data_IF_450011130382
#
_entry.id   IF_450011130382
#
_cell.length_a   1.000
_cell.length_b   1.000
_cell.length_c   1.000
_cell.angle_alpha   90.00
_cell.angle_beta   90.00
_cell.angle_gamma   90.00
#
_symmetry.space_group_name_H-M   'P 1'
#
loop_
_entity.id
_entity.type
_entity.pdbx_description
1 polymer ?
#
# COMPACT_ATOMS: atom_id res chain seq x y z
N UNK A 1 5.74 9.90 -35.94
CA UNK A 1 4.67 10.30 -34.66
C UNK A 1 3.64 9.24 -34.50
N UNK A 2 3.17 9.74 -33.17
CA UNK A 2 1.78 8.27 -32.63
C UNK A 2 2.29 7.73 -32.01
N UNK A 3 2.45 7.46 -30.65
CA UNK A 3 2.81 6.07 -30.40
C UNK A 3 1.27 5.12 -30.27
N UNK A 4 1.71 3.85 -30.03
CA UNK A 4 0.39 3.02 -29.70
C UNK A 4 0.86 2.34 -27.93
N UNK A 5 0.24 3.00 -27.32
CA UNK A 5 0.37 1.49 -26.20
C UNK A 5 -1.25 0.88 -26.01
N UNK A 6 -1.70 -0.61 -26.39
CA UNK A 6 -2.73 -1.04 -25.53
C UNK A 6 -2.09 -1.86 -24.57
N UNK A 7 -3.06 -2.24 -23.52
CA UNK A 7 -3.10 -3.21 -22.57
C UNK A 7 -2.42 -2.25 -21.05
N UNK A 8 -3.46 -0.74 -20.46
CA UNK A 8 -3.91 -0.77 -19.54
C UNK A 8 -5.35 -1.43 -19.74
N UNK A 9 -4.72 -2.85 -18.55
CA UNK A 9 -6.01 -3.85 -18.05
C UNK A 9 -6.83 -2.80 -16.94
N UNK A 10 -7.56 -2.55 -17.05
CA UNK A 10 -8.39 -1.67 -16.15
C UNK A 10 -9.18 -3.00 -15.78
N UNK A 11 -8.91 -3.33 -14.45
CA UNK A 11 -9.97 -4.78 -13.86
C UNK A 11 -11.05 -3.48 -13.34
N UNK A 12 -11.97 -4.32 -13.82
CA UNK A 12 -13.33 -3.92 -13.62
C UNK A 12 -14.23 -3.42 -12.35
N UNK A 13 -14.44 -2.50 -11.88
CA UNK A 13 -15.57 -2.63 -10.10
C UNK A 13 -16.18 -3.80 -10.42
N UNK A 14 -16.68 -4.48 -9.41
CA UNK A 14 -17.84 -5.84 -9.54
C UNK A 14 -19.02 -5.79 -10.60
N UNK A 15 -18.85 -6.71 -11.54
CA UNK A 15 -20.13 -7.84 -11.66
C UNK A 15 -20.00 -9.11 -12.05
N UNK A 16 -20.25 -10.23 -11.54
CA UNK A 16 -20.24 -11.42 -12.19
C UNK A 16 -19.14 -12.07 -13.01
N UNK A 17 -19.22 -13.64 -12.30
CA UNK A 17 -18.78 -14.72 -12.83
C UNK A 17 -17.54 -15.46 -12.85
N UNK A 18 -17.26 -16.53 -12.67
CA UNK A 18 -15.81 -17.09 -13.21
C UNK A 18 -15.37 -17.77 -11.21
N UNK A 19 -15.68 -18.80 -11.44
CA UNK A 19 -15.20 -19.37 -9.90
C UNK A 19 -13.61 -19.60 -9.67
N UNK A 20 -12.69 -19.56 -10.38
CA UNK A 20 -11.29 -19.46 -10.35
C UNK A 20 -11.42 -18.03 -9.88
N UNK A 21 -11.81 -17.02 -10.17
CA UNK A 21 -11.41 -15.59 -9.05
C UNK A 21 -12.26 -15.81 -7.85
N UNK A 22 -13.19 -16.22 -6.92
CA UNK A 22 -13.24 -16.72 -6.27
C UNK A 22 -12.46 -16.66 -4.85
N UNK A 23 -11.48 -16.96 -5.19
CA UNK A 23 -9.79 -17.39 -4.52
C UNK A 23 -9.47 -16.35 -4.03
N UNK A 24 -9.06 -15.19 -4.88
CA UNK A 24 -8.50 -14.04 -4.71
C UNK A 24 -9.45 -12.88 -4.04
N UNK A 25 -10.69 -12.82 -4.88
CA UNK A 25 -11.78 -12.26 -4.23
C UNK A 25 -12.07 -12.58 -2.62
N UNK A 26 -11.93 -13.53 -2.11
CA UNK A 26 -12.15 -13.97 -0.73
C UNK A 26 -11.06 -13.38 0.09
N UNK A 27 -9.66 -13.24 -0.25
CA UNK A 27 -8.53 -12.53 0.58
C UNK A 27 -8.79 -11.46 0.70
N UNK A 28 -8.93 -10.73 -0.57
CA UNK A 28 -9.29 -9.36 -0.80
C UNK A 28 -10.44 -8.68 -0.03
N UNK A 29 -11.63 -9.56 0.21
CA UNK A 29 -12.55 -8.97 1.40
C UNK A 29 -12.45 -9.23 2.99
N UNK A 30 -11.13 -10.36 2.98
CA UNK A 30 -11.19 -10.65 4.22
C UNK A 30 -9.97 -9.16 4.89
N UNK A 31 -9.29 -8.68 4.14
CA UNK A 31 -8.21 -7.37 4.71
C UNK A 31 -8.64 -6.89 3.94
N UNK A 32 -9.72 -6.10 3.71
CA UNK A 32 -10.17 -4.74 3.61
C UNK A 32 -10.04 -4.12 5.24
N UNK A 33 -10.96 -2.83 4.79
CA UNK A 33 -11.18 -1.97 6.31
C UNK A 33 -12.80 -2.54 7.11
N UNK A 34 -13.12 -3.50 6.36
CA UNK A 34 -14.01 -4.25 7.16
C UNK A 34 -14.39 -6.07 7.03
N UNK A 35 -12.95 -6.24 6.69
CA UNK A 35 -12.88 -7.73 6.28
C UNK A 35 -12.39 -8.42 7.68
N UNK A 36 -13.04 -9.38 8.23
CA UNK A 36 -12.04 -10.01 9.65
C UNK A 36 -11.07 -10.15 10.31
N UNK A 37 -10.13 -9.99 9.10
CA UNK A 37 -8.67 -9.94 9.23
C UNK A 37 -8.48 -8.44 9.53
N UNK A 38 -9.09 -7.11 9.58
CA UNK A 38 -8.87 -6.12 9.14
C UNK A 38 -8.05 -5.33 8.12
N UNK A 39 -7.94 -3.98 8.07
CA UNK A 39 -7.14 -3.34 6.70
C UNK A 39 -5.98 -4.04 6.79
N UNK A 40 -5.67 -4.21 5.63
CA UNK A 40 -3.73 -4.86 5.32
C UNK A 40 -3.15 -3.60 5.63
N UNK A 41 -3.61 -2.16 5.60
CA UNK A 41 -2.71 -0.54 5.33
C UNK A 41 -2.35 -1.05 7.05
N UNK A 42 -3.47 -0.54 8.01
CA UNK A 42 -2.79 -1.14 9.32
C UNK A 42 -1.96 -2.50 9.71
N UNK A 43 -2.17 -3.72 9.32
CA UNK A 43 -1.64 -4.65 9.29
C UNK A 43 -0.08 -4.34 9.07
N UNK A 44 0.40 -3.85 8.12
CA UNK A 44 1.42 -3.29 7.47
C UNK A 44 2.72 -2.69 7.86
N UNK A 45 1.70 -1.14 8.38
CA UNK A 45 1.87 0.00 8.99
C UNK A 45 3.10 -0.08 9.97
N UNK A 46 3.02 -1.37 10.82
CA UNK A 46 4.22 -1.45 12.19
C UNK A 46 5.52 -1.81 11.26
N UNK A 47 5.51 -2.40 10.01
CA UNK A 47 6.49 -2.84 9.86
C UNK A 47 7.16 -1.42 9.05
N UNK A 48 6.51 -1.23 7.92
CA UNK A 48 6.77 -0.12 6.92
C UNK A 48 7.01 0.87 8.08
N UNK A 49 6.22 1.73 8.92
CA UNK A 49 7.15 2.62 9.34
C UNK A 49 7.86 2.38 10.99
N UNK A 50 7.57 1.16 11.77
CA UNK A 50 8.08 1.18 12.68
C UNK A 50 9.12 0.73 12.89
N UNK A 51 9.83 -0.22 12.07
CA UNK A 51 10.75 -0.86 11.68
C UNK A 51 11.86 -0.12 10.14
N UNK A 52 11.27 -0.22 9.33
CA UNK A 52 12.35 0.03 8.17
C UNK A 52 12.11 1.82 7.77
N UNK A 53 11.19 2.50 7.89
CA UNK A 53 11.40 3.81 7.55
C UNK A 53 12.02 4.74 8.87
N UNK A 54 11.51 3.75 10.20
CA UNK A 54 12.14 4.20 11.36
C UNK A 54 14.27 3.67 11.52
N UNK A 55 14.20 2.47 10.59
CA UNK A 55 15.72 2.50 9.81
C UNK A 55 16.45 3.15 9.15
N UNK A 56 15.58 4.56 8.27
CA UNK A 56 15.92 4.96 7.22
C UNK A 56 15.93 4.61 5.71
N UNK A 57 15.23 3.40 5.99
CA UNK A 57 14.95 2.80 4.34
C UNK A 57 14.13 4.02 3.80
N UNK A 58 14.08 4.18 2.61
CA UNK A 58 12.83 4.18 1.40
C UNK A 58 11.95 3.04 1.65
N UNK A 59 10.86 3.23 1.58
CA UNK A 59 9.71 1.83 1.33
C UNK A 59 8.93 1.94 0.43
N UNK A 60 9.37 1.68 -0.64
CA UNK A 60 8.44 1.50 -1.45
C UNK A 60 7.10 0.74 -0.97
N UNK A 61 5.92 1.05 -1.99
CA UNK A 61 4.71 0.35 -2.07
C UNK A 61 4.47 -1.62 -1.38
N UNK A 62 3.96 -1.74 -1.18
CA UNK A 62 3.67 -3.56 -0.71
C UNK A 62 3.42 -4.33 -1.71
N UNK A 63 3.59 -5.53 -2.33
CA UNK A 63 2.99 -6.83 -3.26
C UNK A 63 2.22 -7.96 -2.19
N UNK A 64 1.63 -8.18 -3.06
CA UNK A 64 0.33 -8.90 -1.73
C UNK A 64 0.00 -9.97 -2.90
N UNK A 65 0.48 -10.87 -3.06
CA UNK A 65 0.06 -11.91 -3.37
C UNK A 65 -1.12 -12.79 -2.54
N UNK A 66 -2.22 -12.53 -2.90
CA UNK A 66 -3.28 -13.20 -2.17
C UNK A 66 -3.59 -14.65 -2.72
N UNK A 67 -2.92 -15.30 -1.75
CA UNK A 67 -3.06 -16.44 -1.44
C UNK A 67 -2.71 -17.42 -3.16
N UNK A 68 -1.49 -17.33 -2.77
CA UNK A 68 -0.81 -17.76 -4.27
C UNK A 68 -0.83 -19.40 -4.26
N UNK A 69 -1.06 -20.32 -2.50
CA UNK A 69 -1.17 -21.56 -2.79
C UNK A 69 -2.61 -22.15 -3.56
N UNK A 70 -3.71 -20.66 -3.46
CA UNK A 70 -5.16 -21.71 -3.77
C UNK A 70 -5.16 -21.17 -5.43
N UNK A 71 -4.51 -19.95 -5.97
CA UNK A 71 -4.13 -19.83 -7.47
C UNK A 71 -3.95 -20.61 -7.94
N UNK A 72 -4.64 -20.35 -9.26
CA UNK A 72 -4.46 -21.71 -10.67
C UNK A 72 -2.38 -21.08 -11.10
N UNK A 73 -2.36 -22.44 -11.80
CA UNK A 73 -1.05 -22.22 -12.45
C UNK A 73 -0.51 -21.38 -13.27
N UNK A 74 -1.65 -21.28 -13.78
CA UNK A 74 -1.55 -19.43 -14.64
C UNK A 74 -1.44 -18.10 -14.50
N UNK A 75 -2.67 -18.04 -13.21
CA UNK A 75 -2.46 -17.16 -12.31
C UNK A 75 -1.18 -16.80 -11.59
N UNK A 76 -0.12 -18.18 -11.25
CA UNK A 76 0.45 -18.20 -10.03
C UNK A 76 1.90 -17.53 -11.07
N UNK A 77 1.79 -18.01 -12.51
CA UNK A 77 2.60 -17.92 -13.79
C UNK A 77 3.14 -16.15 -13.97
N UNK A 78 1.79 -15.94 -14.14
CA UNK A 78 0.96 -13.90 -14.27
C UNK A 78 1.59 -12.94 -13.09
N UNK A 79 1.85 -13.97 -11.69
CA UNK A 79 2.37 -13.02 -10.62
C UNK A 79 3.67 -12.73 -10.48
N UNK A 80 4.15 -14.16 -11.05
CA UNK A 80 6.30 -14.12 -11.44
C UNK A 80 5.97 -13.04 -12.55
N UNK A 81 5.56 -12.69 -13.76
CA UNK A 81 5.95 -12.23 -14.77
C UNK A 81 5.27 -10.91 -14.55
N UNK A 82 4.46 -10.72 -13.30
CA UNK A 82 4.10 -9.30 -13.09
C UNK A 82 5.50 -9.14 -12.16
N UNK A 83 5.58 -9.50 -11.62
CA UNK A 83 6.73 -9.30 -10.34
C UNK A 83 8.34 -9.18 -10.90
N UNK A 84 8.56 -9.70 -12.11
CA UNK A 84 9.48 -9.19 -13.01
C UNK A 84 9.40 -7.91 -13.84
N UNK A 85 8.59 -7.55 -14.58
CA UNK A 85 8.24 -6.73 -14.91
C UNK A 85 8.49 -5.31 -14.08
N UNK A 86 8.03 -5.58 -13.32
CA UNK A 86 7.94 -4.23 -11.67
C UNK A 86 9.77 -4.24 -11.02
N UNK A 87 10.70 -5.39 -11.36
CA UNK A 87 11.65 -5.05 -10.67
C UNK A 87 12.83 -4.78 -11.99
N UNK A 88 12.03 -4.43 -13.33
CA UNK A 88 12.61 -3.76 -14.14
C UNK A 88 12.47 -1.77 -14.13
N UNK A 89 11.78 -1.63 -13.53
CA UNK A 89 11.72 -0.03 -13.07
C UNK A 89 11.72 -0.07 -11.77
N UNK A 90 12.28 -0.77 -10.63
CA UNK A 90 12.21 -0.62 -9.62
C UNK A 90 12.60 0.53 -8.90
N UNK A 91 13.84 1.15 -9.31
CA UNK A 91 14.28 2.05 -8.51
C UNK A 91 14.28 3.86 -8.78
N UNK A 92 13.34 3.73 -10.23
CA UNK A 92 12.59 4.56 -10.49
C UNK A 92 11.05 4.99 -9.56
N UNK A 93 10.43 4.52 -8.84
CA UNK A 93 9.50 4.15 -8.16
C UNK A 93 9.92 5.24 -7.23
N UNK A 94 8.25 5.90 -6.85
CA UNK A 94 8.06 7.10 -5.74
C UNK A 94 8.07 6.02 -4.34
N UNK A 95 8.97 6.23 -3.42
CA UNK A 95 8.89 5.94 -2.16
C UNK A 95 7.48 6.49 -1.44
N UNK A 96 6.66 5.34 -1.15
CA UNK A 96 5.94 5.50 0.51
C UNK A 96 6.00 6.98 1.35
N UNK A 97 5.27 8.30 1.71
CA UNK A 97 5.34 9.13 1.98
C UNK A 97 5.41 9.02 3.63
N UNK A 98 6.09 9.19 4.59
CA UNK A 98 6.11 9.04 5.83
C UNK A 98 6.05 10.71 6.38
N UNK A 99 5.08 10.97 7.72
CA UNK A 99 5.84 12.06 8.38
C UNK A 99 6.92 12.63 8.44
N UNK A 100 7.41 13.51 8.05
CA UNK A 100 8.70 14.10 8.55
C UNK A 100 8.67 14.30 9.97
N UNK A 101 10.35 13.95 10.53
CA UNK A 101 10.60 14.04 12.11
C UNK A 101 10.38 15.87 12.43
N UNK A 102 10.64 16.49 11.60
CA UNK A 102 10.04 18.13 11.78
C UNK A 102 8.86 18.68 11.85
N UNK A 103 7.55 17.55 11.96
CA UNK A 103 6.37 17.77 12.33
C UNK A 103 6.15 17.36 13.72
N UNK A 104 6.83 16.80 14.42
CA UNK A 104 7.02 16.17 16.40
C UNK A 104 7.90 17.52 17.05
N UNK A 105 7.44 17.68 18.17
CA UNK A 105 8.37 18.21 19.37
C UNK A 105 9.01 17.39 19.63
N UNK A 106 10.38 17.80 19.60
CA UNK A 106 11.48 17.07 20.09
C UNK A 106 11.59 16.19 21.42
N UNK A 107 11.05 17.09 22.29
CA UNK A 107 11.06 16.98 23.52
C UNK A 107 9.67 15.99 24.21
N UNK A 108 9.18 16.15 23.76
CA UNK A 108 7.29 14.95 23.77
C UNK A 108 7.25 14.27 22.78
N UNK A 109 7.80 14.06 21.51
CA UNK A 109 7.82 13.33 20.30
C UNK A 109 5.97 13.10 20.33
N UNK A 110 5.74 14.20 20.39
CA UNK A 110 4.27 14.38 20.09
C UNK A 110 3.89 15.47 19.04
N UNK A 111 2.98 14.92 17.75
CA UNK A 111 2.81 15.89 16.82
C UNK A 111 2.30 17.29 16.93
N UNK A 112 3.29 18.39 16.69
CA UNK A 112 3.06 19.94 16.64
C UNK A 112 2.35 20.25 16.67
N UNK A 113 1.47 21.64 17.82
CA UNK A 113 0.10 22.01 17.69
C UNK A 113 -0.36 22.31 16.42
N UNK A 114 0.59 23.32 15.04
CA UNK A 114 0.20 24.14 14.32
C UNK A 114 0.09 23.01 13.07
N UNK A 115 0.68 21.93 13.19
CA UNK A 115 0.82 20.18 12.04
C UNK A 115 -0.60 20.25 12.39
N UNK A 116 -1.27 19.88 13.97
CA UNK A 116 -2.35 19.02 13.80
C UNK A 116 -3.74 20.10 13.51
N UNK A 117 -3.46 21.35 13.79
CA UNK A 117 -4.54 22.79 13.41
C UNK A 117 -4.75 22.47 11.52
N UNK A 118 -3.46 22.58 10.98
CA UNK A 118 -3.33 22.70 9.68
C UNK A 118 -3.99 21.20 9.28
N UNK A 119 -4.17 20.64 9.66
CA UNK A 119 -4.62 18.44 9.28
C UNK A 119 -5.91 18.91 9.85
N UNK A 120 -6.86 19.90 10.60
CA UNK A 120 -8.00 19.32 11.87
C UNK A 120 -9.15 19.77 10.55
N UNK A 121 -8.90 20.28 9.53
CA UNK A 121 -10.11 20.61 8.23
C UNK A 121 -10.31 19.77 6.99
N UNK A 122 -8.77 17.86 7.29
CA UNK A 122 -9.13 17.28 6.24
C UNK A 122 -9.87 16.21 6.81
N UNK A 123 -10.73 15.55 5.92
CA UNK A 123 -11.10 14.29 6.17
C UNK A 123 -10.44 12.93 7.05
N UNK A 124 -8.97 12.85 6.26
CA UNK A 124 -8.41 11.46 6.81
C UNK A 124 -7.55 12.01 7.60
N UNK A 125 -6.82 10.99 8.45
CA UNK A 125 -5.76 10.86 9.07
C UNK A 125 -4.46 11.31 8.39
N UNK A 126 -3.34 11.87 9.31
CA UNK A 126 -1.80 12.21 8.61
C UNK A 126 -1.49 11.05 8.26
N UNK A 127 -1.37 9.83 8.96
CA UNK A 127 -1.11 8.77 8.26
C UNK A 127 -1.34 7.24 9.04
N UNK A 128 -1.56 6.12 8.44
CA UNK A 128 -2.14 4.98 9.23
C UNK A 128 -2.78 4.83 10.44
N UNK A 129 -0.93 4.93 11.11
CA UNK A 129 -0.32 5.23 12.28
C UNK A 129 -0.64 6.85 13.18
N UNK A 130 -1.11 8.22 12.53
CA UNK A 130 -1.28 9.31 12.88
C UNK A 130 -2.41 9.75 12.73
N UNK A 131 -3.51 8.62 12.72
CA UNK A 131 -4.73 8.67 12.43
C UNK A 131 -5.84 10.21 12.54
N UNK A 132 -5.02 10.57 14.57
CA UNK A 132 -5.72 11.70 14.37
C UNK A 132 -7.45 12.04 15.24
N UNK A 133 -8.26 10.47 14.91
CA UNK A 133 -9.55 10.08 15.57
C UNK A 133 -10.29 9.87 13.69
N UNK A 134 -9.39 10.07 12.98
CA UNK A 134 -10.12 9.86 11.38
C UNK A 134 -9.74 8.97 11.02
N UNK A 135 -10.52 8.40 9.40
CA UNK A 135 -10.27 7.50 8.85
C UNK A 135 -8.93 7.72 8.63
N UNK A 136 -8.15 6.63 8.11
CA UNK A 136 -6.66 6.60 7.69
C UNK A 136 -6.86 6.54 6.46
N UNK A 137 -5.93 7.59 5.53
CA UNK A 137 -5.46 8.49 4.33
C UNK A 137 -5.60 7.08 3.14
N UNK A 138 -5.86 7.20 2.16
CA UNK A 138 -6.37 6.36 0.85
C UNK A 138 -5.13 6.58 0.76
N UNK A 139 -4.39 5.25 0.59
CA UNK A 139 -2.96 4.63 -0.07
C UNK A 139 -3.09 5.07 -1.54
N UNK A 140 -2.19 5.94 -2.17
CA UNK A 140 -2.03 6.46 -3.91
C UNK A 140 -2.25 5.07 -4.61
N UNK A 141 -2.16 3.72 -4.40
CA UNK A 141 -2.10 2.91 -4.93
C UNK A 141 -1.96 1.23 -4.50
N UNK A 142 -3.13 0.73 -4.10
CA UNK A 142 -3.45 -0.67 -3.68
C UNK A 142 -2.28 -1.95 -4.52
N UNK A 143 -1.03 -1.42 -4.82
CA UNK A 143 -0.11 -2.31 -5.58
C UNK A 143 1.69 -2.10 -5.46
N UNK A 144 1.45 -3.25 -5.32
CA UNK A 144 3.16 -3.65 -5.50
C UNK A 144 4.42 -3.68 -4.89
N UNK A 145 5.63 -4.36 -4.62
CA UNK A 145 6.51 -4.85 -3.24
C UNK A 145 7.78 -4.24 -2.51
N UNK A 146 7.33 -4.12 -1.26
CA UNK A 146 8.33 -3.18 -0.50
C UNK A 146 9.74 -4.19 -0.37
N UNK A 147 10.27 -3.29 -1.40
CA UNK A 147 12.18 -3.64 -1.47
C UNK A 147 12.69 -2.34 -0.82
N UNK A 148 13.43 -2.74 -0.34
CA UNK A 148 14.76 -2.38 0.60
C UNK A 148 15.68 -1.54 0.06
N UNK A 149 15.58 -0.07 -0.30
CA UNK A 149 16.85 0.49 -1.05
C UNK A 149 17.94 0.72 0.38
N UNK A 150 18.70 0.51 0.52
CA UNK A 150 20.06 0.84 1.35
C UNK A 150 21.13 1.37 -0.08
N UNK A 151 21.51 2.93 0.68
CA UNK A 151 22.65 3.32 -0.07
C UNK A 151 23.78 3.22 0.86
#
# INVERSE_FOLDING_TARGET
MLKSFPHVLVWPSCHHEGLARQGAHKWLCLLSPTGINGDMNVTLWPIQNGILHYCGFQVLAPQIFWAPSSAAAGDRTNMLEGWRTRLQGLLEETPLSFTPLDCFDQKTCQLKPDVREKHASKEFGLTVGIHLNKPPPPQPNESWVLILVHE
#
